data_IF_608254457897
#
_entry.id   IF_608254457897
#
_cell.length_a   1.000
_cell.length_b   1.000
_cell.length_c   1.000
_cell.angle_alpha   90.00
_cell.angle_beta   90.00
_cell.angle_gamma   90.00
#
_symmetry.space_group_name_H-M   'P 1'
#
loop_
_entity.id
_entity.type
_entity.pdbx_description
1 polymer ?
#
# COMPACT_ATOMS: atom_id res chain seq x y z
N UNK A 1 59.08 -21.84 24.46
CA UNK A 1 59.40 -21.96 25.65
C UNK A 1 58.46 -20.74 26.15
N UNK A 2 57.08 -21.04 26.72
CA UNK A 2 56.82 -21.15 27.95
C UNK A 2 57.35 -20.14 29.20
N UNK A 3 56.68 -19.45 29.56
CA UNK A 3 56.28 -19.34 31.32
C UNK A 3 56.56 -20.32 32.07
N UNK A 4 56.57 -19.61 33.05
CA UNK A 4 55.69 -18.67 33.96
C UNK A 4 56.50 -17.66 35.18
N UNK A 5 56.04 -16.67 35.73
CA UNK A 5 54.37 -16.33 36.48
C UNK A 5 54.83 -14.96 37.36
N UNK A 6 53.88 -13.85 37.93
CA UNK A 6 52.33 -14.64 38.83
C UNK A 6 51.95 -13.07 39.11
N UNK A 7 50.68 -13.86 39.80
CA UNK A 7 49.95 -12.71 40.51
C UNK A 7 50.22 -11.31 41.42
N UNK A 8 50.19 -10.35 41.32
CA UNK A 8 49.39 -9.83 42.84
C UNK A 8 48.31 -8.58 42.20
N UNK A 9 47.72 -7.71 42.92
CA UNK A 9 47.19 -6.56 43.13
C UNK A 9 45.86 -6.12 43.16
N UNK A 10 45.34 -5.72 43.81
CA UNK A 10 44.01 -5.07 44.09
C UNK A 10 43.38 -3.40 43.90
N UNK A 11 42.09 -3.55 43.69
CA UNK A 11 41.09 -2.07 43.88
C UNK A 11 42.00 -0.68 43.28
N UNK A 12 41.81 0.00 41.97
CA UNK A 12 41.40 1.19 41.48
C UNK A 12 40.22 1.84 40.88
N UNK A 13 40.39 2.84 41.98
CA UNK A 13 38.70 3.94 42.25
C UNK A 13 38.35 4.21 40.73
N UNK A 14 37.28 3.71 39.94
CA UNK A 14 36.82 4.84 39.14
C UNK A 14 35.81 5.47 39.05
N UNK A 15 35.13 6.43 38.75
CA UNK A 15 33.58 6.93 39.82
C UNK A 15 33.48 7.80 38.13
N UNK A 16 31.60 7.86 38.00
CA UNK A 16 30.95 9.23 37.16
C UNK A 16 31.53 8.37 35.30
N UNK A 17 30.53 8.95 34.42
CA UNK A 17 29.93 9.68 34.95
C UNK A 17 28.61 8.71 33.86
N UNK A 18 27.17 9.56 34.06
CA UNK A 18 25.93 8.85 33.32
C UNK A 18 25.58 9.96 32.55
N UNK A 19 25.56 9.48 30.73
CA UNK A 19 24.93 10.46 29.57
C UNK A 19 23.48 9.21 29.55
N UNK A 20 22.93 9.60 30.10
CA UNK A 20 21.55 9.29 29.03
C UNK A 20 21.60 10.24 27.92
N UNK A 21 21.57 9.79 26.80
CA UNK A 21 20.77 10.93 25.68
C UNK A 21 19.39 10.87 25.51
N UNK A 22 19.61 12.37 25.79
CA UNK A 22 17.66 12.38 25.61
C UNK A 22 17.14 12.56 24.22
N UNK A 23 15.99 11.45 24.83
CA UNK A 23 14.72 11.24 23.66
C UNK A 23 13.17 11.31 23.97
N UNK A 24 13.03 12.33 25.02
CA UNK A 24 11.74 12.69 25.63
C UNK A 24 11.01 13.53 24.69
N UNK A 25 11.40 14.67 23.80
CA UNK A 25 10.59 16.03 23.02
C UNK A 25 9.47 15.56 22.28
N UNK A 26 9.53 15.18 21.24
CA UNK A 26 9.05 14.76 20.21
C UNK A 26 7.45 13.85 21.04
N UNK A 27 8.01 12.74 21.08
CA UNK A 27 6.63 11.65 22.18
C UNK A 27 6.03 13.01 22.86
N UNK A 28 6.47 13.71 23.67
CA UNK A 28 5.50 14.71 24.36
C UNK A 28 4.73 15.55 24.10
N UNK A 29 5.19 16.08 23.13
CA UNK A 29 4.44 17.08 22.17
C UNK A 29 3.29 16.58 21.33
N UNK A 30 3.39 15.55 20.98
CA UNK A 30 2.29 14.89 20.07
C UNK A 30 1.24 13.88 21.16
N UNK A 31 1.79 13.70 22.15
CA UNK A 31 0.73 13.23 23.23
C UNK A 31 -0.01 14.82 24.49
N UNK A 32 0.07 15.99 23.67
CA UNK A 32 -0.27 16.89 24.55
C UNK A 32 -0.94 16.99 23.65
N UNK A 33 -0.57 17.36 21.76
CA UNK A 33 -1.96 18.04 21.30
C UNK A 33 -3.49 16.76 21.20
N UNK A 34 -2.67 15.09 21.31
CA UNK A 34 -4.04 14.38 21.76
C UNK A 34 -4.92 14.59 22.51
N UNK A 35 -4.36 15.62 23.68
CA UNK A 35 -5.09 15.61 24.74
C UNK A 35 -6.11 16.58 24.76
N UNK A 36 -5.64 17.99 24.30
CA UNK A 36 -5.97 19.32 23.58
C UNK A 36 -7.41 19.23 22.52
N UNK A 37 -7.15 18.13 22.08
CA UNK A 37 -8.04 17.62 21.09
C UNK A 37 -9.43 16.83 21.67
N UNK A 38 -8.69 15.78 22.69
CA UNK A 38 -9.78 14.78 23.57
C UNK A 38 -10.25 15.21 24.74
N UNK A 39 -10.09 16.59 24.93
CA UNK A 39 -10.62 17.45 26.26
C UNK A 39 -11.88 18.30 25.43
N UNK A 40 -12.63 17.75 24.01
CA UNK A 40 -13.41 18.66 23.76
C UNK A 40 -14.98 17.41 23.49
N UNK A 41 -14.56 16.05 23.81
CA UNK A 41 -15.58 15.16 23.25
C UNK A 41 -15.84 14.43 24.39
N UNK A 42 -17.21 14.50 24.88
CA UNK A 42 -17.62 13.78 26.38
C UNK A 42 -17.83 12.43 26.01
N UNK A 43 -17.44 11.27 25.59
CA UNK A 43 -18.26 10.05 26.53
C UNK A 43 -16.86 8.91 26.49
N UNK A 44 -16.91 7.95 27.19
CA UNK A 44 -16.21 6.66 27.20
C UNK A 44 -16.33 5.70 25.98
N UNK A 45 -16.16 5.93 24.57
CA UNK A 45 -16.21 5.53 22.99
C UNK A 45 -15.07 4.40 23.74
N UNK A 46 -15.85 2.74 23.47
CA UNK A 46 -15.12 2.04 23.66
C UNK A 46 -13.80 1.56 22.34
N UNK A 47 -12.91 1.12 23.03
CA UNK A 47 -11.74 1.27 21.89
C UNK A 47 -11.53 0.01 21.22
N UNK A 48 -11.71 0.76 19.48
CA UNK A 48 -12.11 -0.34 18.36
C UNK A 48 -11.08 -1.39 18.64
N UNK A 49 -11.91 -2.59 18.40
CA UNK A 49 -10.53 -4.03 18.28
C UNK A 49 -9.80 -4.10 17.26
N UNK A 50 -8.65 -4.63 16.75
CA UNK A 50 -8.21 -4.97 15.39
C UNK A 50 -8.88 -4.96 14.38
N UNK A 51 -10.00 -6.08 14.24
CA UNK A 51 -11.04 -6.03 13.32
C UNK A 51 -11.86 -5.09 12.66
N UNK A 52 -12.29 -4.65 14.09
CA UNK A 52 -13.52 -3.54 13.90
C UNK A 52 -12.53 -1.75 13.01
N UNK A 53 -11.41 -2.10 13.49
CA UNK A 53 -10.34 -1.05 12.60
C UNK A 53 -10.10 -1.03 11.30
N UNK A 54 -9.37 -2.81 11.15
CA UNK A 54 -8.93 -3.29 9.91
C UNK A 54 -10.17 -2.81 8.71
N UNK A 55 -11.13 -2.96 9.24
CA UNK A 55 -12.52 -2.39 8.50
C UNK A 55 -12.36 -1.21 7.79
N UNK A 56 -12.66 -0.54 8.97
CA UNK A 56 -12.75 1.19 9.00
C UNK A 56 -11.87 1.81 8.20
N UNK A 57 -10.87 1.08 8.39
CA UNK A 57 -9.25 1.66 7.43
C UNK A 57 -9.93 1.13 5.70
N UNK A 58 -10.53 -0.01 5.99
CA UNK A 58 -10.44 -0.67 4.65
C UNK A 58 -11.50 0.06 3.81
N UNK A 59 -12.85 0.14 4.57
CA UNK A 59 -13.66 1.20 4.19
C UNK A 59 -13.39 2.97 3.63
N UNK A 60 -12.61 3.48 4.84
CA UNK A 60 -11.78 4.49 4.45
C UNK A 60 -10.98 4.62 3.03
N UNK A 61 -10.57 3.52 2.84
CA UNK A 61 -9.55 2.97 1.26
C UNK A 61 -10.67 3.09 0.52
N UNK A 62 -11.43 1.93 -0.03
CA UNK A 62 -12.36 2.39 -0.85
C UNK A 62 -12.82 3.53 -1.20
N UNK A 63 -12.83 4.48 -0.20
CA UNK A 63 -13.52 5.59 -0.89
C UNK A 63 -13.05 6.84 -1.11
N UNK A 64 -11.10 7.05 -0.78
CA UNK A 64 -9.73 7.73 -1.03
C UNK A 64 -10.20 8.45 -1.97
N UNK A 65 -10.22 8.02 -3.29
CA UNK A 65 -10.22 8.47 -4.54
C UNK A 65 -10.98 9.80 -4.89
N UNK A 66 -12.24 9.03 -4.22
CA UNK A 66 -13.41 10.01 -3.86
C UNK A 66 -13.53 11.15 -3.05
N UNK A 67 -13.64 10.77 -1.98
CA UNK A 67 -13.43 12.03 -0.59
C UNK A 67 -12.46 13.01 -1.28
N UNK A 68 -11.03 12.44 -1.92
CA UNK A 68 -9.90 13.63 -2.14
C UNK A 68 -10.37 14.46 -3.15
N UNK A 69 -11.26 13.72 -4.73
CA UNK A 69 -11.84 14.52 -5.42
C UNK A 69 -13.00 16.02 -4.45
N UNK A 70 -13.36 14.96 -3.66
CA UNK A 70 -14.52 15.91 -2.80
C UNK A 70 -13.91 17.32 -1.24
N UNK A 71 -12.61 17.11 -1.46
CA UNK A 71 -11.84 17.99 -1.16
C UNK A 71 -10.90 18.45 -1.73
N UNK A 72 -11.22 18.93 -3.60
CA UNK A 72 -10.18 19.94 -3.55
C UNK A 72 -8.99 19.17 -4.84
N UNK A 73 -8.89 18.14 -4.53
CA UNK A 73 -7.56 17.24 -5.51
C UNK A 73 -8.09 17.23 -6.94
N UNK A 74 -8.63 17.42 -7.45
CA UNK A 74 -9.46 17.38 -9.16
C UNK A 74 -8.17 17.70 -9.87
N UNK A 75 -7.37 18.35 -9.79
CA UNK A 75 -6.17 18.81 -10.83
C UNK A 75 -4.90 17.65 -10.85
N UNK A 76 -5.31 16.60 -9.60
CA UNK A 76 -3.92 15.91 -9.28
C UNK A 76 -4.85 14.06 -9.57
N UNK A 77 -6.60 13.95 -9.61
CA UNK A 77 -7.04 13.37 -9.51
C UNK A 77 -8.09 13.62 -10.83
N UNK A 78 -7.26 14.12 -11.73
CA UNK A 78 -7.69 13.79 -13.60
C UNK A 78 -8.53 12.07 -13.78
N UNK A 79 -9.34 12.29 -14.61
CA UNK A 79 -9.67 10.81 -15.13
C UNK A 79 -8.57 10.17 -15.88
N UNK A 80 -8.35 8.78 -15.58
CA UNK A 80 -7.19 8.14 -16.42
C UNK A 80 -7.41 8.15 -17.95
N UNK A 81 -6.44 8.54 -18.64
CA UNK A 81 -6.58 8.78 -20.36
C UNK A 81 -6.21 7.00 -20.67
N UNK A 82 -5.97 6.96 -21.85
CA UNK A 82 -5.30 6.16 -22.55
C UNK A 82 -3.81 5.33 -22.17
N UNK A 83 -3.72 4.41 -22.25
CA UNK A 83 -2.30 4.09 -21.19
C UNK A 83 -0.73 4.49 -23.04
N UNK A 84 -0.18 4.99 -22.35
CA UNK A 84 1.36 5.15 -23.05
C UNK A 84 2.08 4.18 -22.38
N UNK A 85 2.84 3.32 -23.16
CA UNK A 85 3.85 2.21 -23.03
C UNK A 85 5.12 3.02 -22.86
N UNK A 86 6.17 2.82 -22.72
CA UNK A 86 7.23 3.29 -22.55
C UNK A 86 8.32 2.59 -22.78
N UNK A 87 9.13 2.96 -23.45
CA UNK A 87 10.27 1.37 -24.48
C UNK A 87 9.75 0.66 -25.24
N UNK A 88 10.36 -0.37 -25.52
CA UNK A 88 9.90 -1.34 -26.30
C UNK A 88 9.11 -2.49 -25.36
N UNK A 89 7.96 -3.27 -25.86
CA UNK A 89 7.15 -3.95 -25.55
C UNK A 89 7.86 -5.72 -25.86
N UNK A 90 7.24 -6.27 -24.49
CA UNK A 90 8.44 -7.48 -24.65
C UNK A 90 6.78 -8.51 -24.70
N UNK A 91 7.58 -9.65 -25.59
CA UNK A 91 6.70 -10.69 -25.96
C UNK A 91 6.65 -11.49 -24.76
N UNK A 92 5.58 -12.11 -24.09
CA UNK A 92 6.19 -13.09 -23.10
C UNK A 92 5.87 -14.54 -23.78
N UNK A 93 7.22 -15.31 -23.42
CA UNK A 93 7.22 -16.71 -24.45
C UNK A 93 6.16 -18.11 -23.56
N UNK A 94 5.92 -17.65 -22.67
CA UNK A 94 5.40 -18.42 -22.15
C UNK A 94 3.68 -18.36 -22.43
N UNK A 95 3.08 -17.24 -22.68
CA UNK A 95 1.52 -16.85 -22.73
C UNK A 95 1.12 -16.12 -24.02
N UNK A 96 2.56 -16.04 -24.93
CA UNK A 96 2.36 -15.20 -25.94
C UNK A 96 1.38 -13.76 -25.31
N UNK A 97 1.17 -13.40 -24.75
CA UNK A 97 0.73 -11.95 -24.18
C UNK A 97 1.84 -10.64 -24.32
N UNK A 98 1.30 -9.75 -24.13
CA UNK A 98 2.70 -8.70 -24.04
C UNK A 98 3.01 -7.79 -23.05
N UNK A 99 3.65 -7.07 -22.93
CA UNK A 99 4.13 -6.73 -21.50
C UNK A 99 4.57 -5.24 -21.70
N UNK A 100 4.36 -4.44 -21.37
CA UNK A 100 4.80 -2.70 -21.17
C UNK A 100 5.39 -2.17 -20.33
N UNK A 101 6.44 -1.07 -20.31
CA UNK A 101 6.37 -0.60 -18.46
C UNK A 101 5.25 1.23 -18.74
N UNK A 102 4.38 1.31 -17.91
CA UNK A 102 3.96 2.28 -17.46
C UNK A 102 4.78 3.44 -16.60
N UNK A 103 4.71 4.97 -16.86
CA UNK A 103 4.34 5.98 -16.11
C UNK A 103 3.29 6.96 -15.70
N UNK A 104 2.79 6.52 -14.77
CA UNK A 104 1.85 7.75 -14.24
C UNK A 104 1.89 8.35 -12.85
N UNK A 105 0.90 9.52 -12.93
CA UNK A 105 1.22 10.22 -11.51
C UNK A 105 -0.01 9.31 -10.22
N UNK A 106 0.89 8.75 -9.71
CA UNK A 106 0.28 8.15 -8.27
C UNK A 106 -1.01 8.52 -8.21
N UNK A 107 -2.38 9.75 -8.48
CA UNK A 107 -3.02 9.77 -8.47
C UNK A 107 -4.09 9.35 -9.81
N UNK A 108 -3.11 9.34 -10.60
CA UNK A 108 -3.64 8.54 -12.00
C UNK A 108 -3.92 6.91 -11.68
N UNK A 109 -3.16 6.48 -11.57
CA UNK A 109 -2.96 4.98 -10.90
C UNK A 109 -3.76 4.55 -9.82
N UNK A 110 -4.04 4.96 -9.13
CA UNK A 110 -5.02 4.47 -7.63
C UNK A 110 -6.51 4.73 -8.20
N UNK A 111 -7.01 5.44 -9.46
CA UNK A 111 -8.00 5.30 -10.17
C UNK A 111 -7.87 4.86 -10.92
N UNK A 112 -6.96 4.34 -11.64
CA UNK A 112 -7.30 3.22 -12.85
C UNK A 112 -7.24 1.72 -12.27
N UNK A 113 -6.79 1.61 -11.10
CA UNK A 113 -6.98 0.25 -10.18
C UNK A 113 -7.97 0.52 -9.51
N UNK A 114 -8.86 -0.68 -9.98
CA UNK A 114 -10.25 -0.70 -9.14
C UNK A 114 -9.64 -1.24 -7.80
N UNK A 115 -9.75 -0.67 -6.55
CA UNK A 115 -9.41 -1.38 -5.35
C UNK A 115 -10.08 -2.84 -4.77
N UNK A 116 -11.59 -2.31 -5.37
CA UNK A 116 -13.13 -3.12 -5.47
C UNK A 116 -12.53 -4.11 -5.70
N UNK A 117 -12.74 -4.51 -7.18
CA UNK A 117 -12.29 -5.67 -7.46
C UNK A 117 -11.04 -6.56 -7.11
N UNK A 118 -10.14 -5.83 -6.61
CA UNK A 118 -8.56 -6.23 -6.25
C UNK A 118 -8.79 -6.82 -4.42
N UNK A 119 -10.10 -6.60 -4.03
CA UNK A 119 -10.44 -6.93 -2.27
C UNK A 119 -10.69 -8.40 -2.45
N UNK A 120 -11.18 -9.25 -3.93
CA UNK A 120 -11.29 -10.21 -3.33
C UNK A 120 -10.53 -11.40 -3.58
N UNK A 121 -9.07 -10.78 -3.98
CA UNK A 121 -7.80 -11.94 -3.79
C UNK A 121 -7.15 -12.39 -2.71
N UNK A 122 -7.24 -10.81 -1.39
CA UNK A 122 -6.86 -11.17 -0.13
C UNK A 122 -7.97 -10.73 1.12
N UNK A 123 -7.88 -11.38 1.80
CA UNK A 123 -8.44 -10.95 3.41
C UNK A 123 -7.93 -9.42 3.92
N UNK A 124 -8.67 -8.66 4.55
CA UNK A 124 -8.08 -7.63 5.32
C UNK A 124 -6.62 -7.94 6.26
N UNK A 125 -5.50 -7.32 5.97
CA UNK A 125 -4.61 -7.01 6.42
C UNK A 125 -3.89 -5.88 7.32
N UNK A 126 -3.77 -6.25 8.41
CA UNK A 126 -2.72 -4.61 9.46
C UNK A 126 -2.17 -4.48 8.95
N UNK A 127 -1.79 -3.59 8.59
CA UNK A 127 -0.44 -2.45 7.49
C UNK A 127 0.20 -1.77 8.90
N UNK A 128 -0.33 -1.60 9.69
CA UNK A 128 0.22 -0.57 10.69
C UNK A 128 0.48 -1.39 11.89
N UNK A 129 0.35 -2.59 11.99
CA UNK A 129 1.30 -3.37 12.88
C UNK A 129 1.89 -4.01 12.41
N UNK A 130 2.60 -4.45 11.49
CA UNK A 130 3.46 -5.37 10.82
C UNK A 130 4.72 -4.50 10.47
N UNK A 131 5.79 -4.68 10.74
CA UNK A 131 6.98 -3.73 11.20
C UNK A 131 7.58 -3.70 9.20
N UNK A 132 7.71 -4.29 8.52
CA UNK A 132 7.84 -4.05 6.82
C UNK A 132 7.31 -3.17 6.46
N UNK A 133 5.92 -3.35 6.61
CA UNK A 133 4.32 -2.96 5.80
C UNK A 133 4.93 -0.85 6.65
N UNK A 134 5.02 -1.05 7.84
CA UNK A 134 4.76 0.19 8.26
C UNK A 134 6.57 1.15 8.07
N UNK A 135 7.77 0.25 7.83
CA UNK A 135 8.79 1.23 7.15
C UNK A 135 8.32 1.37 6.04
N UNK A 136 7.85 0.66 4.57
CA UNK A 136 7.07 1.05 3.48
C UNK A 136 6.29 2.18 3.69
N UNK A 137 5.46 2.31 4.48
CA UNK A 137 4.39 3.29 4.32
C UNK A 137 5.30 4.78 4.77
N UNK A 138 6.65 4.57 5.92
CA UNK A 138 7.13 5.94 6.02
C UNK A 138 7.62 6.02 4.56
N UNK A 139 8.64 4.77 4.66
CA UNK A 139 9.71 5.44 3.25
C UNK A 139 8.86 5.69 2.10
N UNK A 140 7.52 5.67 1.78
CA UNK A 140 6.83 6.28 0.96
C UNK A 140 6.36 7.82 1.08
N UNK A 141 6.13 7.80 2.70
CA UNK A 141 6.09 9.29 2.99
C UNK A 141 7.45 10.48 2.91
N UNK A 142 8.03 9.85 3.14
CA UNK A 142 9.36 10.26 3.29
C UNK A 142 10.62 10.39 1.59
N UNK A 143 9.91 9.85 0.69
CA UNK A 143 10.41 10.42 -0.67
C UNK A 143 10.31 8.76 -1.99
N UNK A 144 10.60 7.60 -1.25
CA UNK A 144 11.02 5.96 -1.82
C UNK A 144 10.25 6.47 -3.20
N UNK A 145 10.80 5.60 -3.93
CA UNK A 145 10.53 5.18 -5.06
C UNK A 145 9.49 3.92 -4.97
N UNK A 146 8.11 3.79 -5.78
CA UNK A 146 7.30 2.37 -5.48
C UNK A 146 8.23 1.31 -6.23
N UNK A 147 8.76 -0.05 -5.74
CA UNK A 147 8.91 -1.18 -6.45
C UNK A 147 7.80 -1.58 -7.56
N UNK A 148 8.20 -1.46 -8.38
CA UNK A 148 7.19 -1.60 -9.67
C UNK A 148 6.08 -3.23 -9.27
N UNK A 149 5.03 -2.48 -9.67
CA UNK A 149 3.27 -3.43 -9.57
C UNK A 149 3.39 -3.99 -11.18
N UNK A 150 2.51 -5.38 -10.71
CA UNK A 150 2.28 -6.14 -12.13
C UNK A 150 0.60 -5.74 -12.26
N UNK A 151 0.37 -5.71 -13.89
CA UNK A 151 -0.99 -4.95 -13.95
C UNK A 151 -1.78 -5.75 -15.15
N UNK A 152 -2.93 -5.97 -15.25
CA UNK A 152 -3.28 -6.97 -15.98
C UNK A 152 -4.40 -6.43 -16.78
N UNK A 153 -4.22 -6.03 -18.12
CA UNK A 153 -5.63 -5.36 -18.57
C UNK A 153 -6.54 -6.68 -18.94
N UNK A 154 -7.52 -6.39 -18.56
CA UNK A 154 -8.99 -7.32 -18.75
C UNK A 154 -10.20 -6.37 -19.29
N UNK A 155 -10.67 -7.37 -20.12
CA UNK A 155 -12.42 -7.15 -20.70
C UNK A 155 -12.85 -8.21 -19.78
N UNK A 156 -14.39 -7.47 -19.68
CA UNK A 156 -15.44 -8.90 -19.47
C UNK A 156 -15.56 -10.44 -20.03
N UNK A 157 -14.49 -10.21 -21.01
CA UNK A 157 -14.25 -11.45 -21.84
C UNK A 157 -13.25 -11.91 -21.87
N UNK A 158 -12.24 -11.69 -20.90
CA UNK A 158 -10.83 -11.98 -20.83
C UNK A 158 -9.68 -11.00 -21.23
N UNK A 159 -8.37 -11.57 -21.53
CA UNK A 159 -7.13 -10.03 -21.55
C UNK A 159 -7.69 -9.35 -23.03
N UNK A 160 -7.23 -8.13 -22.68
CA UNK A 160 -8.05 -7.32 -24.14
C UNK A 160 -6.35 -7.40 -25.45
N UNK A 161 -6.88 -7.14 -25.98
CA UNK A 161 -6.16 -7.24 -27.41
C UNK A 161 -5.01 -5.91 -27.55
N UNK A 162 -6.01 -4.78 -27.38
CA UNK A 162 -5.54 -3.35 -27.48
C UNK A 162 -5.41 -2.90 -25.84
N UNK A 163 -4.61 -1.58 -25.87
CA UNK A 163 -4.81 -1.32 -24.58
C UNK A 163 -5.86 0.14 -24.90
N UNK A 164 -6.46 0.58 -25.96
CA UNK A 164 -7.53 1.33 -26.61
C UNK A 164 -8.94 1.30 -26.69
N UNK A 165 -9.07 -0.04 -26.01
CA UNK A 165 -10.38 -0.82 -25.46
C UNK A 165 -11.20 -0.40 -24.90
N UNK A 166 -12.55 0.31 -25.44
CA UNK A 166 -13.49 1.21 -23.89
C UNK A 166 -13.66 0.41 -23.10
N UNK A 167 -13.49 -0.95 -22.57
CA UNK A 167 -13.93 -1.28 -21.67
C UNK A 167 -12.98 -2.71 -20.85
N UNK A 168 -11.58 -1.98 -20.99
CA UNK A 168 -10.94 -2.73 -19.96
C UNK A 168 -10.61 -1.85 -18.24
N UNK A 169 -10.54 -2.97 -17.22
CA UNK A 169 -10.57 -3.16 -16.32
C UNK A 169 -9.28 -3.32 -15.68
N UNK A 170 -8.66 -2.81 -14.66
CA UNK A 170 -6.83 -3.45 -14.68
C UNK A 170 -6.79 -3.79 -13.29
N UNK A 171 -6.28 -5.41 -13.41
CA UNK A 171 -6.35 -5.95 -11.82
C UNK A 171 -5.02 -6.07 -11.43
N UNK A 172 -4.66 -6.13 -10.43
CA UNK A 172 -2.75 -6.08 -10.14
C UNK A 172 -2.66 -7.69 -9.68
N UNK A 173 -1.99 -8.19 -10.52
CA UNK A 173 -1.36 -9.39 -10.27
C UNK A 173 -0.16 -9.96 -9.05
N UNK A 174 1.05 -8.58 -8.88
CA UNK A 174 1.72 -8.45 -8.26
C UNK A 174 1.84 -6.90 -7.47
N UNK A 175 1.84 -6.48 -6.57
CA UNK A 175 1.72 -4.79 -5.91
C UNK A 175 1.16 -4.74 -4.72
N UNK A 176 -0.11 -6.07 -4.79
CA UNK A 176 -1.32 -5.06 -3.92
C UNK A 176 -1.26 -4.89 -2.37
N UNK A 177 -0.25 -5.43 -1.78
CA UNK A 177 0.15 -4.86 -0.70
C UNK A 177 0.97 -3.75 -0.37
N UNK A 178 1.97 -3.30 -1.89
CA UNK A 178 2.24 -1.74 -1.81
C UNK A 178 1.24 -1.03 -2.39
N UNK A 179 0.26 -1.01 -2.92
CA UNK A 179 -0.88 0.20 -3.17
C UNK A 179 -1.74 -0.05 -1.97
N UNK A 180 -1.69 -0.69 -0.76
CA UNK A 180 -2.25 -0.35 0.53
C UNK A 180 -1.36 0.57 1.11
N UNK A 181 -0.04 0.10 1.11
CA UNK A 181 1.06 1.04 1.61
C UNK A 181 1.28 2.61 0.93
N UNK A 182 0.48 2.78 -0.10
CA UNK A 182 0.57 4.22 -0.75
C UNK A 182 -0.78 4.99 -0.44
N UNK A 183 -1.95 4.14 -0.37
CA UNK A 183 -2.92 4.41 -0.23
C UNK A 183 -3.67 4.80 1.47
N UNK A 184 -2.65 3.92 2.58
CA UNK A 184 -2.44 4.61 4.26
C UNK A 184 -1.32 5.74 4.08
N UNK A 185 -0.51 5.74 3.19
CA UNK A 185 0.54 7.16 3.22
C UNK A 185 -0.14 8.36 2.89
N UNK A 186 -1.16 8.36 2.00
CA UNK A 186 -1.90 9.22 1.65
C UNK A 186 -2.78 9.56 2.73
N UNK A 187 -3.83 8.80 2.97
CA UNK A 187 -4.54 9.11 4.31
C UNK A 187 -3.75 9.49 5.68
N UNK A 188 -2.11 9.51 5.57
CA UNK A 188 -1.69 9.67 6.82
C UNK A 188 -0.40 11.28 7.05
N UNK A 189 -0.63 11.31 5.67
CA UNK A 189 -0.54 12.67 4.93
C UNK A 189 -1.41 14.18 5.14
N UNK A 190 -2.36 13.43 4.56
CA UNK A 190 -3.78 14.37 4.55
C UNK A 190 -4.59 14.37 5.98
N UNK A 191 -4.92 13.24 6.65
CA UNK A 191 -5.97 13.19 7.42
C UNK A 191 -5.50 13.35 9.04
N UNK A 192 -3.89 13.13 8.87
CA UNK A 192 -2.93 12.90 10.26
C UNK A 192 -3.46 12.40 11.65
N UNK A 193 -3.77 13.62 12.53
CA UNK A 193 -3.75 13.21 14.06
C UNK A 193 -6.09 12.43 13.87
N UNK A 194 -6.80 12.92 12.53
CA UNK A 194 -7.61 12.59 13.08
C UNK A 194 -8.53 11.12 12.57
N UNK A 195 -7.14 10.49 12.08
CA UNK A 195 -7.16 9.19 11.99
C UNK A 195 -7.41 8.68 13.04
N UNK A 196 -6.41 9.00 14.15
CA UNK A 196 -6.62 8.58 16.02
C UNK A 196 -7.80 8.55 16.62
N UNK A 197 -8.60 10.12 16.31
CA UNK A 197 -9.70 10.33 16.74
C UNK A 197 -10.51 9.53 16.08
N UNK A 198 -11.04 9.67 14.40
CA UNK A 198 -12.03 8.59 14.12
C UNK A 198 -11.97 7.10 14.43
N UNK A 199 -10.63 6.64 15.24
CA UNK A 199 -10.18 5.46 15.65
C UNK A 199 -9.93 4.73 14.14
N UNK A 200 -9.61 4.63 13.27
CA UNK A 200 -9.42 4.36 12.13
C UNK A 200 -7.68 3.91 12.39
N UNK A 201 -7.04 4.81 12.74
CA UNK A 201 -5.44 3.90 13.22
C UNK A 201 -5.36 3.91 14.64
N UNK A 202 -4.68 3.17 15.41
CA UNK A 202 -3.57 3.23 16.45
C UNK A 202 -3.04 4.32 16.73
N UNK A 203 -2.96 4.90 18.05
CA UNK A 203 -1.98 5.81 18.76
C UNK A 203 -0.85 5.15 18.37
N UNK A 204 -0.23 4.21 18.45
CA UNK A 204 0.95 3.74 18.50
C UNK A 204 0.97 3.69 17.20
N UNK A 205 0.70 3.53 15.91
CA UNK A 205 1.35 4.05 14.72
C UNK A 205 1.15 5.21 14.07
N UNK A 206 0.20 6.21 14.60
CA UNK A 206 0.43 7.54 14.83
C UNK A 206 1.61 8.12 15.35
N UNK A 207 2.21 7.96 16.29
CA UNK A 207 3.35 7.70 17.19
C UNK A 207 4.38 7.76 16.31
N UNK A 208 4.58 6.78 15.24
CA UNK A 208 6.14 6.87 14.49
C UNK A 208 5.79 6.69 13.12
N UNK A 209 4.74 7.69 12.69
CA UNK A 209 4.51 8.73 10.91
C UNK A 209 4.49 9.68 11.59
N UNK A 210 4.23 10.23 12.64
CA UNK A 210 3.82 11.68 13.07
C UNK A 210 5.18 12.46 12.61
N UNK A 211 6.57 12.34 12.89
CA UNK A 211 7.42 13.18 12.34
C UNK A 211 7.50 12.84 11.05
N UNK A 212 7.60 12.05 10.11
CA UNK A 212 7.85 11.78 8.62
C UNK A 212 6.64 12.61 8.12
N UNK A 213 5.52 12.98 8.82
CA UNK A 213 4.44 13.32 8.11
C UNK A 213 4.42 14.77 8.84
N UNK A 214 5.23 15.25 9.96
CA UNK A 214 5.02 16.86 10.03
C UNK A 214 6.12 17.27 9.34
N UNK A 215 7.27 16.57 8.92
CA UNK A 215 8.28 17.07 8.02
C UNK A 215 7.66 17.43 6.71
N UNK A 216 6.69 17.01 6.32
CA UNK A 216 6.06 17.24 4.90
C UNK A 216 5.32 18.87 5.26
N UNK A 217 5.19 19.35 6.12
CA UNK A 217 4.51 21.11 6.19
C UNK A 217 3.13 20.42 6.46
N UNK A 218 2.53 21.30 4.83
CA UNK A 218 1.04 21.74 5.32
C UNK A 218 0.69 20.02 4.64
N UNK A 219 -0.50 19.74 4.84
CA UNK A 219 -1.21 18.84 4.88
C UNK A 219 -2.05 18.45 3.24
N UNK A 220 -2.01 19.87 2.83
CA UNK A 220 -3.11 19.68 1.40
C UNK A 220 -1.92 19.69 0.31
N UNK A 221 -0.94 20.61 0.41
CA UNK A 221 0.49 19.99 -0.65
C UNK A 221 0.73 19.41 -0.24
N UNK A 222 1.19 18.74 0.79
CA UNK A 222 1.86 17.36 1.11
C UNK A 222 1.28 16.16 0.34
N UNK A 223 0.43 16.10 0.60
CA UNK A 223 -1.17 15.12 -0.25
C UNK A 223 -0.82 15.63 -1.93
N UNK A 224 -1.24 17.09 -2.02
CA UNK A 224 -0.72 17.35 -3.75
C UNK A 224 0.63 17.00 -4.46
N UNK A 225 1.15 17.03 -3.49
CA UNK A 225 2.61 16.39 -3.98
C UNK A 225 3.23 14.99 -3.77
N UNK A 226 2.29 14.53 -3.04
CA UNK A 226 2.75 13.22 -3.32
C UNK A 226 1.23 12.27 -4.19
N UNK A 227 0.33 12.80 -4.20
CA UNK A 227 -0.34 12.32 -5.61
C UNK A 227 0.29 12.60 -6.68
N UNK A 228 1.38 13.82 -6.89
CA UNK A 228 1.89 14.06 -8.16
C UNK A 228 3.20 13.00 -8.76
N UNK A 229 3.40 12.24 -8.16
CA UNK A 229 5.00 11.38 -7.71
C UNK A 229 4.29 10.22 -8.98
N UNK A 230 5.31 10.34 -9.83
CA UNK A 230 5.48 9.01 -10.73
C UNK A 230 5.79 8.01 -10.17
N UNK A 231 4.48 6.90 -10.55
CA UNK A 231 4.59 5.33 -10.05
C UNK A 231 4.76 4.91 -11.45
N UNK A 232 5.65 3.62 -11.37
CA UNK A 232 6.05 2.50 -12.59
C UNK A 232 5.58 1.38 -12.30
N UNK A 233 5.10 0.77 -13.36
CA UNK A 233 4.31 -0.60 -13.20
C UNK A 233 4.36 -1.17 -14.54
N UNK A 234 4.45 -2.60 -14.72
CA UNK A 234 4.33 -3.47 -15.53
C UNK A 234 3.03 -3.53 -16.26
N UNK A 235 2.78 -3.55 -17.26
CA UNK A 235 1.06 -4.25 -17.86
C UNK A 235 1.43 -5.23 -18.66
N UNK A 236 0.16 -6.10 -18.79
CA UNK A 236 0.05 -7.04 -19.44
C UNK A 236 -1.29 -6.71 -19.88
N UNK A 237 -0.70 -7.46 -21.68
CA UNK A 237 -2.18 -7.53 -22.25
C UNK A 237 -1.70 -8.29 -23.13
N UNK A 238 -3.11 -8.28 -24.15
CA UNK A 238 -3.16 -9.50 -25.26
C UNK A 238 -2.75 -11.04 -24.68
N UNK A 239 -3.25 -11.08 -23.20
CA UNK A 239 -2.96 -12.28 -22.97
C UNK A 239 -4.38 -13.29 -22.77
N UNK A 240 -4.03 -14.17 -23.32
CA UNK A 240 -5.29 -15.32 -23.05
C UNK A 240 -5.83 -15.48 -21.06
N UNK A 241 -7.24 -16.00 -21.04
CA UNK A 241 -7.37 -16.58 -19.37
C UNK A 241 -6.23 -17.39 -19.01
N UNK A 242 -6.21 -18.64 -19.79
CA UNK A 242 -5.08 -19.34 -19.06
C UNK A 242 -3.69 -18.61 -19.21
N UNK A 243 -3.08 -18.04 -19.99
CA UNK A 243 -1.89 -17.12 -19.99
C UNK A 243 -2.07 -16.38 -18.59
N UNK A 244 -3.26 -15.43 -18.23
CA UNK A 244 -2.89 -14.83 -17.31
C UNK A 244 -3.16 -15.57 -15.73
N UNK A 245 -3.73 -16.96 -15.79
CA UNK A 245 -3.89 -17.58 -14.50
C UNK A 245 -2.03 -18.36 -14.62
N UNK A 246 -1.64 -18.38 -15.56
CA UNK A 246 -0.42 -19.50 -15.63
C UNK A 246 0.73 -18.40 -14.82
N UNK A 247 0.75 -17.00 -14.97
CA UNK A 247 0.98 -15.68 -14.23
C UNK A 247 1.08 -15.80 -12.98
N UNK A 248 -0.56 -15.48 -12.66
CA UNK A 248 -0.62 -15.27 -11.45
C UNK A 248 -0.29 -16.44 -10.33
N UNK A 249 -0.09 -17.97 -10.74
CA UNK A 249 -0.02 -19.25 -10.08
C UNK A 249 1.81 -19.39 -9.64
N UNK A 250 2.65 -19.05 -11.24
CA UNK A 250 3.63 -18.84 -11.29
C UNK A 250 4.14 -17.57 -10.40
N UNK A 251 3.99 -15.76 -10.56
CA UNK A 251 4.23 -15.37 -9.29
C UNK A 251 4.18 -15.39 -8.14
N UNK A 252 2.68 -16.20 -7.77
CA UNK A 252 2.39 -16.24 -6.12
C UNK A 252 2.97 -17.72 -5.97
N UNK A 253 3.81 -18.48 -6.48
CA UNK A 253 4.41 -19.69 -6.02
C UNK A 253 6.11 -19.28 -5.95
N UNK A 254 6.79 -17.97 -6.48
CA UNK A 254 7.74 -17.44 -6.33
C UNK A 254 8.08 -16.61 -4.83
N UNK A 255 6.72 -16.23 -4.55
CA UNK A 255 6.75 -15.37 -3.28
C UNK A 255 6.00 -15.71 -1.93
N UNK A 256 5.90 -15.50 -0.96
CA UNK A 256 5.13 -16.39 -0.12
C UNK A 256 3.86 -17.13 -0.01
N UNK A 257 3.95 -17.87 -0.18
CA UNK A 257 2.72 -19.22 -0.49
C UNK A 257 1.24 -18.82 -0.64
N UNK A 258 0.87 -18.40 -1.51
CA UNK A 258 -0.44 -18.31 -1.66
C UNK A 258 -1.78 -19.47 -1.27
N UNK A 259 -2.62 -19.35 -0.64
CA UNK A 259 -2.96 -20.82 -0.31
C UNK A 259 -4.02 -20.97 -1.44
N UNK A 260 -4.00 -22.51 -1.48
CA UNK A 260 -4.76 -22.80 -3.03
C UNK A 260 -6.41 -22.29 -2.96
N UNK A 261 -7.04 -22.12 -1.50
CA UNK A 261 -8.13 -21.56 -1.62
C UNK A 261 -8.26 -20.29 -2.30
N UNK A 262 -7.29 -19.39 -1.82
CA UNK A 262 -7.50 -17.55 -2.34
C UNK A 262 -6.78 -18.18 -4.05
N UNK A 263 -5.95 -18.56 -4.49
CA UNK A 263 -5.49 -18.56 -5.53
C UNK A 263 -6.99 -18.89 -6.91
N UNK A 264 -8.32 -20.35 -5.80
CA UNK A 264 -8.61 -20.42 -6.33
C UNK A 264 -9.88 -19.19 -6.47
N UNK A 265 -10.40 -18.79 -5.17
CA UNK A 265 -11.10 -17.28 -5.29
C UNK A 265 -10.83 -15.96 -6.07
N UNK A 266 -9.51 -16.14 -6.62
CA UNK A 266 -9.54 -15.23 -7.78
C UNK A 266 -9.40 -15.87 -9.03
N UNK A 267 -9.42 -16.97 -9.21
CA UNK A 267 -9.63 -18.08 -10.19
C UNK A 267 -11.60 -17.43 -10.57
N UNK A 268 -12.18 -18.07 -9.94
CA UNK A 268 -13.41 -17.87 -9.46
C UNK A 268 -14.19 -16.86 -10.76
N UNK A 269 -13.98 -15.60 -10.32
CA UNK A 269 -14.79 -14.16 -10.62
C UNK A 269 -14.31 -14.51 -12.78
N UNK A 270 -13.50 -14.55 -13.07
CA UNK A 270 -13.05 -14.30 -14.43
C UNK A 270 -13.14 -15.80 -14.83
N UNK A 271 -13.29 -17.36 -14.13
CA UNK A 271 -13.98 -18.48 -15.30
C UNK A 271 -15.15 -18.58 -14.82
N UNK A 272 -16.29 -17.91 -13.95
CA UNK A 272 -17.90 -17.71 -14.09
C UNK A 272 -17.81 -16.58 -15.16
N UNK A 273 -17.35 -15.86 -15.44
CA UNK A 273 -17.75 -14.79 -16.79
C UNK A 273 -17.44 -15.25 -18.08
N UNK A 274 -16.65 -16.05 -18.15
CA UNK A 274 -16.15 -17.26 -19.28
C UNK A 274 -16.99 -18.49 -19.87
N UNK A 275 -16.94 -19.21 -18.48
CA UNK A 275 -18.27 -20.37 -18.48
C UNK A 275 -19.23 -19.44 -18.64
N UNK A 276 -20.09 -18.34 -18.56
CA UNK A 276 -21.58 -17.96 -19.01
C UNK A 276 -20.87 -17.57 -20.59
N UNK A 277 -19.94 -16.77 -21.07
CA UNK A 277 -19.93 -16.72 -22.68
C UNK A 277 -19.88 -17.70 -22.93
N UNK A 278 -19.41 -18.83 -22.89
CA UNK A 278 -19.29 -20.28 -23.22
C UNK A 278 -20.95 -21.22 -23.23
N UNK A 279 -21.86 -20.22 -22.79
CA UNK A 279 -23.41 -20.66 -22.56
C UNK A 279 -22.92 -21.69 -21.78
N UNK A 280 -22.47 -22.29 -20.87
CA UNK A 280 -22.01 -23.51 -19.69
C UNK A 280 -22.75 -23.00 -18.40
N UNK A 281 -24.13 -23.55 -18.07
CA UNK A 281 -24.79 -23.38 -16.69
C UNK A 281 -24.08 -23.19 -15.98
N UNK A 282 -23.56 -22.60 -14.57
CA UNK A 282 -23.31 -22.55 -13.18
C UNK A 282 -23.73 -22.14 -11.84
#
# INVERSE_FOLDING_TARGET
>A
MADQNESQGANGLVTRGAEALDAPSSSRNVAKELRTLRSRGGQRVKKPTRLERTRKLHEVLLNLAQELKSNGFFSVLSPPGPITIIGPEIEDPKTQGKIGHVHEPLGIYIQRLSVEDNFFQRPPFDHLTDPIYRRLIRDFIEGAAMPESKVAALSWAGGVRSLDADNIRFSIIDGLQRLYCFLIAILLVWRREHLVQDGVIPEEAWHFFAESVKRLGDPEIATGNLLRRTIRYEIFYAISLAGLLHYMVTFNSSQRRMSLRVQLEIMKKPLIEHLKSEGIPI
#
